data_IF_764965977387
#
_entry.id   IF_764965977387
#
_cell.length_a   1.000
_cell.length_b   1.000
_cell.length_c   1.000
_cell.angle_alpha   90.00
_cell.angle_beta   90.00
_cell.angle_gamma   90.00
#
_symmetry.space_group_name_H-M   'P 1'
#
loop_
_entity.id
_entity.type
_entity.pdbx_description
1 polymer ?
#
# COMPACT_ATOMS: atom_id res chain seq x y z
N UNK A 1 8.70 2.28 9.13
CA UNK A 1 8.34 0.95 8.85
C UNK A 1 7.20 0.85 10.64
N UNK A 2 6.15 -0.07 10.02
CA UNK A 2 5.28 -0.59 11.19
C UNK A 2 5.72 -1.18 12.11
N UNK A 3 5.30 -1.60 13.38
CA UNK A 3 5.84 -2.37 14.31
C UNK A 3 5.30 -3.47 14.57
N UNK A 4 5.33 -4.24 12.78
CA UNK A 4 4.92 -5.95 13.30
C UNK A 4 6.25 -6.29 13.57
N UNK A 5 5.74 -7.92 14.25
CA UNK A 5 6.18 -8.81 14.85
C UNK A 5 7.55 -8.94 13.77
N UNK A 6 7.27 -9.46 12.89
CA UNK A 6 8.66 -9.43 11.78
C UNK A 6 8.91 -8.37 11.69
N UNK A 7 9.48 -7.27 11.99
CA UNK A 7 10.03 -5.95 11.82
C UNK A 7 10.85 -5.42 13.16
N UNK A 8 11.81 -6.76 13.80
CA UNK A 8 12.53 -6.29 15.02
C UNK A 8 13.32 -4.49 14.35
N UNK A 9 13.96 -4.52 15.71
CA UNK A 9 15.10 -2.89 15.80
C UNK A 9 16.22 -3.49 14.71
N UNK A 10 16.25 -2.63 13.52
CA UNK A 10 17.71 -2.97 12.61
C UNK A 10 18.43 -2.14 13.14
N UNK A 11 19.70 -2.67 13.68
CA UNK A 11 21.06 -2.18 14.07
C UNK A 11 21.83 -2.55 12.88
N UNK A 12 23.18 -1.79 12.93
CA UNK A 12 24.60 -1.84 12.11
C UNK A 12 24.31 -1.30 10.72
N UNK A 13 23.49 -0.76 10.40
CA UNK A 13 23.62 0.06 8.89
C UNK A 13 24.46 1.15 8.65
N UNK A 14 24.78 1.50 7.85
CA UNK A 14 25.98 2.11 7.38
C UNK A 14 25.60 3.36 6.87
N UNK A 15 24.78 3.33 5.93
CA UNK A 15 24.10 4.33 4.85
C UNK A 15 22.89 4.38 4.75
N UNK A 16 21.69 3.76 5.60
CA UNK A 16 20.47 4.16 5.68
C UNK A 16 20.02 4.07 7.25
N UNK A 17 18.84 5.53 7.33
CA UNK A 17 18.77 5.17 8.35
C UNK A 17 17.30 4.39 8.81
N UNK A 18 16.35 3.49 9.68
CA UNK A 18 15.19 3.23 9.56
C UNK A 18 14.56 4.11 10.76
N UNK A 19 13.36 4.29 9.98
CA UNK A 19 12.64 5.22 11.16
C UNK A 19 11.19 4.56 11.64
N UNK A 20 10.58 4.36 12.65
CA UNK A 20 9.73 3.29 12.91
C UNK A 20 8.49 4.39 13.48
N UNK A 21 6.94 4.00 12.88
CA UNK A 21 6.50 4.67 13.49
C UNK A 21 5.42 4.24 14.93
N UNK A 22 4.98 5.55 15.11
CA UNK A 22 4.27 4.73 16.64
C UNK A 22 3.80 3.76 17.15
N UNK A 23 3.51 3.28 17.85
CA UNK A 23 2.39 1.72 17.80
C UNK A 23 1.38 1.86 17.93
N UNK A 24 0.60 1.41 17.21
CA UNK A 24 -1.22 1.00 17.21
C UNK A 24 -1.49 2.52 16.02
N UNK A 25 -0.30 2.82 15.38
CA UNK A 25 -0.21 3.62 14.22
C UNK A 25 -1.25 3.03 13.06
N UNK A 26 -2.82 3.69 12.53
CA UNK A 26 -3.16 3.08 11.55
C UNK A 26 -3.37 3.53 10.47
N UNK A 27 -3.40 2.36 9.17
CA UNK A 27 -3.08 2.19 8.04
C UNK A 27 -3.58 3.79 7.04
N UNK A 28 -3.96 4.68 7.65
CA UNK A 28 -4.60 6.00 7.07
C UNK A 28 -3.15 6.69 7.58
N UNK A 29 -2.41 6.70 8.39
CA UNK A 29 -0.98 7.37 8.83
C UNK A 29 -0.28 6.90 8.05
N UNK A 30 -0.28 5.53 7.11
CA UNK A 30 0.95 5.05 6.32
C UNK A 30 1.26 4.92 5.12
N UNK A 31 1.99 5.60 4.95
CA UNK A 31 2.43 5.97 3.56
C UNK A 31 2.03 5.01 2.26
N UNK A 32 2.48 4.21 2.70
CA UNK A 32 2.88 2.65 1.61
C UNK A 32 1.05 2.28 1.51
N UNK A 33 0.53 2.31 3.03
CA UNK A 33 -0.89 2.18 2.79
C UNK A 33 -1.98 2.80 1.80
N UNK A 34 -1.52 3.91 2.45
CA UNK A 34 -2.48 5.02 1.57
C UNK A 34 -2.51 5.47 0.09
N UNK A 35 -1.37 5.10 -0.37
CA UNK A 35 -0.36 5.16 -1.50
C UNK A 35 -0.44 3.58 -2.35
N UNK A 36 0.58 3.26 -2.17
CA UNK A 36 0.92 2.33 -3.70
C UNK A 36 -0.19 0.78 -2.70
N UNK A 37 -0.76 0.59 -1.67
CA UNK A 37 -1.42 -0.46 -1.57
C UNK A 37 -3.07 -0.73 -1.77
N UNK A 38 -3.90 1.10 -1.37
CA UNK A 38 -4.94 1.42 -1.56
C UNK A 38 -5.00 1.52 -2.96
N UNK A 39 -3.78 1.90 -4.28
CA UNK A 39 -4.45 2.01 -5.27
C UNK A 39 -4.56 0.33 -6.25
N UNK A 40 -3.19 -0.29 -5.50
CA UNK A 40 -2.83 -1.86 -5.91
C UNK A 40 -4.62 -2.55 -5.67
N UNK A 41 -5.13 -2.69 -4.62
CA UNK A 41 -6.67 -3.14 -4.26
C UNK A 41 -7.55 -2.78 -4.87
N UNK A 42 -7.71 -0.96 -5.41
CA UNK A 42 -8.60 -0.79 -6.52
C UNK A 42 -8.50 -1.30 -7.64
N UNK A 43 -7.17 -1.03 -8.15
CA UNK A 43 -7.31 -1.80 -9.67
C UNK A 43 -7.70 -3.52 -9.54
N UNK A 44 -6.73 -4.32 -8.82
CA UNK A 44 -7.18 -5.65 -8.53
C UNK A 44 -8.73 -5.96 -8.26
N UNK A 45 -9.47 -5.18 -7.34
CA UNK A 45 -10.81 -5.18 -7.38
C UNK A 45 -11.66 -5.44 -8.51
N UNK A 46 -11.23 -4.24 -9.83
CA UNK A 46 -12.09 -4.18 -11.19
C UNK A 46 -11.84 -5.46 -11.72
N UNK A 47 -10.37 -5.86 -11.89
CA UNK A 47 -10.31 -7.63 -12.50
C UNK A 47 -11.30 -8.65 -12.59
N UNK A 48 -11.52 -9.08 -11.19
CA UNK A 48 -12.53 -10.17 -10.79
C UNK A 48 -13.72 -9.54 -11.24
N UNK A 49 -13.74 -8.62 -10.50
CA UNK A 49 -15.75 -7.86 -11.00
C UNK A 49 -16.28 -7.99 -12.46
N UNK A 50 -14.88 -7.52 -13.50
CA UNK A 50 -15.02 -7.84 -14.89
C UNK A 50 -15.42 -9.50 -15.36
N UNK A 51 -14.81 -10.09 -14.79
CA UNK A 51 -14.78 -11.87 -14.94
C UNK A 51 -16.52 -12.03 -14.73
N UNK A 52 -16.82 -11.92 -13.07
CA UNK A 52 -17.78 -12.60 -12.62
C UNK A 52 -18.75 -11.09 -13.80
N UNK A 53 -19.05 -10.43 -13.93
CA UNK A 53 -20.05 -9.89 -15.04
C UNK A 53 -20.33 -10.02 -16.56
N UNK A 54 -18.76 -10.70 -17.19
CA UNK A 54 -18.60 -11.69 -18.20
C UNK A 54 -19.27 -13.35 -17.83
N UNK A 55 -19.48 -13.47 -16.67
CA UNK A 55 -19.58 -15.26 -16.64
C UNK A 55 -21.31 -14.88 -16.22
N UNK A 56 -21.81 -13.80 -15.87
CA UNK A 56 -23.51 -13.18 -16.43
C UNK A 56 -23.79 -13.53 -17.40
N UNK A 57 -22.96 -13.12 -18.40
CA UNK A 57 -23.19 -13.10 -20.02
C UNK A 57 -22.88 -14.56 -20.06
N UNK A 58 -22.51 -15.35 -19.43
CA UNK A 58 -22.74 -16.98 -20.01
C UNK A 58 -21.54 -17.28 -19.99
N UNK A 59 -20.03 -16.60 -19.70
CA UNK A 59 -18.68 -17.16 -19.86
C UNK A 59 -18.52 -18.16 -18.41
N UNK A 60 -17.25 -18.90 -18.39
CA UNK A 60 -17.18 -19.76 -17.37
C UNK A 60 -16.54 -18.61 -16.74
N UNK A 61 -16.52 -19.27 -14.83
CA UNK A 61 -15.99 -18.52 -14.08
C UNK A 61 -15.55 -19.23 -13.09
N UNK A 62 -14.08 -19.41 -13.54
CA UNK A 62 -13.04 -20.14 -12.47
C UNK A 62 -12.05 -19.22 -11.99
N UNK A 63 -11.24 -19.17 -10.64
CA UNK A 63 -10.41 -18.15 -10.47
C UNK A 63 -9.41 -18.99 -9.54
N UNK A 64 -8.25 -19.64 -10.18
CA UNK A 64 -7.06 -20.58 -9.48
C UNK A 64 -5.94 -19.59 -9.06
N UNK A 65 -5.25 -20.02 -8.60
CA UNK A 65 -3.79 -19.16 -8.34
C UNK A 65 -2.92 -18.68 -9.10
N UNK A 66 -3.14 -19.28 -10.44
CA UNK A 66 -2.32 -18.87 -11.34
C UNK A 66 -3.52 -17.63 -12.04
N UNK A 67 -3.98 -17.97 -12.32
CA UNK A 67 -5.22 -16.87 -12.73
C UNK A 67 -5.36 -15.06 -11.85
N UNK A 68 -5.31 -15.79 -10.27
CA UNK A 68 -4.95 -14.75 -9.28
C UNK A 68 -3.24 -14.05 -9.38
N UNK A 69 -2.73 -14.64 -10.05
CA UNK A 69 -1.27 -14.14 -9.64
C UNK A 69 -1.02 -13.33 -10.82
N UNK A 70 -1.79 -13.93 -12.10
CA UNK A 70 -1.71 -13.04 -13.44
C UNK A 70 -2.67 -11.47 -13.32
N UNK A 71 -3.70 -11.66 -12.00
CA UNK A 71 -4.84 -10.50 -12.16
C UNK A 71 -3.86 -9.20 -10.99
N UNK A 72 -2.90 -10.37 -10.27
CA UNK A 72 -2.28 -9.31 -9.23
C UNK A 72 -1.05 -8.99 -10.19
N UNK A 73 -0.61 -9.03 -11.09
CA UNK A 73 0.29 -8.59 -12.23
C UNK A 73 -0.06 -7.45 -13.01
N UNK A 74 -1.49 -7.79 -13.45
CA UNK A 74 -2.50 -6.39 -14.21
C UNK A 74 -2.53 -5.66 -13.41
N UNK A 75 -2.83 -5.69 -11.82
CA UNK A 75 -3.35 -4.74 -11.19
C UNK A 75 -2.28 -3.84 -10.42
N UNK A 76 -1.32 -4.60 -10.26
CA UNK A 76 0.58 -3.73 -9.90
C UNK A 76 0.92 -2.98 -10.89
N UNK A 77 0.91 -3.43 -12.66
CA UNK A 77 0.85 -2.64 -13.97
C UNK A 77 0.18 -1.08 -14.05
N UNK A 78 -0.87 -1.59 -13.11
CA UNK A 78 -1.93 -0.29 -13.43
C UNK A 78 -1.10 0.72 -12.22
N UNK A 79 -0.98 0.66 -11.39
CA UNK A 79 -0.23 1.64 -10.27
C UNK A 79 0.56 2.67 -10.65
N UNK A 80 -0.12 3.55 -11.27
CA UNK A 80 0.37 4.64 -11.97
C UNK A 80 0.77 6.31 -10.86
N UNK A 81 2.03 6.64 -11.36
CA UNK A 81 2.10 8.03 -10.15
C UNK A 81 1.39 9.16 -10.20
N UNK A 82 0.75 9.18 -11.68
CA UNK A 82 -0.06 10.19 -12.50
C UNK A 82 -1.75 9.81 -11.79
N UNK A 83 -2.10 8.56 -11.30
CA UNK A 83 -3.06 8.69 -9.98
C UNK A 83 -2.96 8.73 -8.86
N UNK A 84 -1.87 9.23 -8.45
CA UNK A 84 -2.11 9.20 -7.27
C UNK A 84 -1.09 10.28 -6.68
N UNK A 85 -0.53 11.27 -7.35
CA UNK A 85 0.15 12.40 -6.97
C UNK A 85 -0.13 13.34 -5.91
N UNK A 86 -1.53 13.91 -5.36
CA UNK A 86 -2.11 14.40 -4.22
C UNK A 86 -1.90 14.07 -3.06
N UNK A 87 -1.65 12.37 -2.73
CA UNK A 87 -1.14 11.52 -1.69
C UNK A 87 -0.07 11.56 -0.70
N UNK A 88 0.97 11.50 -1.41
CA UNK A 88 2.13 11.45 -1.21
C UNK A 88 2.80 12.68 -1.16
N UNK A 89 2.60 13.90 -1.40
CA UNK A 89 2.43 15.09 -0.70
C UNK A 89 1.88 15.52 0.82
N UNK A 90 0.50 15.10 0.58
CA UNK A 90 -0.15 14.92 1.98
C UNK A 90 0.44 14.26 3.15
N UNK A 91 0.96 12.83 2.71
CA UNK A 91 1.52 12.26 3.46
C UNK A 91 3.17 12.62 3.79
N UNK A 92 3.73 13.14 2.93
CA UNK A 92 5.16 13.98 3.55
C UNK A 92 4.54 15.38 4.53
N UNK A 93 3.71 15.61 4.47
CA UNK A 93 3.19 17.17 5.70
C UNK A 93 2.61 16.48 6.81
N UNK A 94 2.11 15.74 6.69
CA UNK A 94 1.60 14.03 8.14
C UNK A 94 2.77 13.84 8.68
N UNK A 95 3.79 13.44 7.69
CA UNK A 95 5.16 13.11 8.72
C UNK A 95 5.71 14.01 9.05
N UNK A 96 5.90 15.05 8.46
CA UNK A 96 6.66 16.51 9.19
C UNK A 96 6.34 16.64 10.01
N UNK A 97 4.69 16.88 10.15
CA UNK A 97 4.05 16.89 11.55
C UNK A 97 4.46 16.43 12.48
N UNK A 98 3.99 14.87 12.39
CA UNK A 98 4.39 14.07 13.03
C UNK A 98 5.75 13.76 13.31
N UNK A 99 6.58 13.89 12.63
CA UNK A 99 8.53 14.39 13.29
C UNK A 99 8.65 15.18 13.98
N UNK A 100 7.98 16.43 13.74
CA UNK A 100 8.26 17.65 14.41
C UNK A 100 7.22 17.70 15.68
N UNK A 101 6.41 17.10 16.13
CA UNK A 101 6.15 16.50 17.22
C UNK A 101 7.07 15.46 18.07
N UNK A 102 7.45 14.75 17.64
CA UNK A 102 8.33 13.88 18.15
C UNK A 102 9.73 14.36 18.26
N UNK A 103 9.76 15.46 17.82
CA UNK A 103 11.03 16.57 18.48
C UNK A 103 10.54 17.11 19.44
N UNK A 104 9.69 17.83 19.25
CA UNK A 104 9.26 18.87 20.73
C UNK A 104 8.48 17.73 21.76
N UNK A 105 8.58 16.28 21.79
CA UNK A 105 8.23 15.48 22.79
C UNK A 105 9.74 14.79 23.52
N UNK A 106 10.96 15.53 23.39
CA UNK A 106 11.90 15.32 24.10
C UNK A 106 12.58 16.32 24.52
#
# INVERSE_FOLDING_TARGET
>A
MDNCTAHPEIKGLKSITVGYFPPNVTSILQPLDQGVIMSFKRNYRKLPLRRIVSALEGEDYEVDILTTLHLSKAAWNDVTEKKNPSRIASVMLVLKSIQKLNLLLK
#
